data_IF_338748289422
#
_entry.id   IF_338748289422
#
_cell.length_a   1.000
_cell.length_b   1.000
_cell.length_c   1.000
_cell.angle_alpha   90.00
_cell.angle_beta   90.00
_cell.angle_gamma   90.00
#
_symmetry.space_group_name_H-M   'P 1'
#
loop_
_entity.id
_entity.type
_entity.pdbx_description
1 polymer ?
#
# COMPACT_ATOMS: atom_id res chain seq x y z
N UNK A 1 46.31 7.40 -14.41
CA UNK A 1 45.40 8.43 -14.97
C UNK A 1 43.77 8.40 -15.66
N UNK A 2 44.20 7.82 -17.16
CA UNK A 2 42.69 7.26 -17.43
C UNK A 2 41.75 6.32 -16.52
N UNK A 3 42.32 5.66 -15.68
CA UNK A 3 40.93 4.72 -14.96
C UNK A 3 40.33 5.76 -14.23
N UNK A 4 40.97 6.94 -13.41
CA UNK A 4 40.33 7.66 -12.81
C UNK A 4 39.57 9.01 -13.40
N UNK A 5 39.95 9.04 -14.47
CA UNK A 5 38.93 9.98 -15.40
C UNK A 5 37.56 9.19 -15.94
N UNK A 6 37.50 8.05 -15.76
CA UNK A 6 36.32 6.94 -16.22
C UNK A 6 35.69 6.81 -15.02
N UNK A 7 36.08 6.77 -13.85
CA UNK A 7 35.42 6.67 -12.55
C UNK A 7 34.97 8.10 -12.42
N UNK A 8 35.67 9.34 -12.69
CA UNK A 8 35.10 10.28 -12.25
C UNK A 8 33.74 10.96 -13.34
N UNK A 9 33.90 10.51 -14.60
CA UNK A 9 32.72 10.30 -15.54
C UNK A 9 31.59 9.83 -15.14
N UNK A 10 31.72 8.20 -14.83
CA UNK A 10 30.53 7.27 -14.05
C UNK A 10 29.88 8.35 -13.24
N UNK A 11 31.01 8.47 -12.01
CA UNK A 11 30.21 9.49 -10.86
C UNK A 11 29.45 10.52 -11.42
N UNK A 12 29.78 11.64 -12.29
CA UNK A 12 28.70 12.98 -12.71
C UNK A 12 27.44 12.07 -13.54
N UNK A 13 27.79 10.87 -14.74
CA UNK A 13 26.87 10.23 -15.28
C UNK A 13 25.76 10.15 -14.30
N UNK A 14 26.44 9.18 -12.73
CA UNK A 14 25.17 8.93 -11.52
C UNK A 14 24.57 10.26 -11.15
N UNK A 15 25.50 10.89 -10.59
CA UNK A 15 24.98 12.65 -10.03
C UNK A 15 24.23 12.92 -11.17
N UNK A 16 23.99 12.98 -12.44
CA UNK A 16 23.39 13.01 -13.53
C UNK A 16 21.56 12.56 -13.21
N UNK A 17 22.44 11.01 -12.97
CA UNK A 17 20.88 10.11 -13.30
C UNK A 17 20.13 10.50 -12.02
N UNK A 18 20.63 10.94 -10.85
CA UNK A 18 20.51 10.72 -9.64
C UNK A 18 19.07 12.14 -10.02
N UNK A 19 20.06 13.32 -10.41
CA UNK A 19 19.02 14.40 -10.14
C UNK A 19 18.05 14.50 -11.42
N UNK A 20 18.25 13.50 -12.59
CA UNK A 20 17.00 13.97 -13.21
C UNK A 20 15.70 12.92 -13.28
N UNK A 21 16.10 11.61 -11.95
CA UNK A 21 15.20 11.12 -11.58
C UNK A 21 14.91 11.06 -10.14
N UNK A 22 15.31 12.44 -9.53
CA UNK A 22 14.79 13.02 -7.77
C UNK A 22 13.08 12.59 -7.81
N UNK A 23 12.44 13.26 -8.50
CA UNK A 23 11.14 13.09 -8.49
C UNK A 23 10.46 12.09 -8.96
N UNK A 24 11.50 11.08 -9.42
CA UNK A 24 10.57 9.58 -9.98
C UNK A 24 10.61 8.97 -9.08
N UNK A 25 8.75 8.48 -8.75
CA UNK A 25 8.46 7.49 -7.80
C UNK A 25 8.81 6.15 -7.31
N UNK A 26 9.53 6.00 -6.64
CA UNK A 26 10.26 4.79 -6.30
C UNK A 26 11.46 4.83 -6.92
N UNK A 27 12.01 5.62 -7.17
CA UNK A 27 13.78 5.88 -7.70
C UNK A 27 14.35 6.07 -6.05
N UNK A 28 15.51 4.83 -6.24
CA UNK A 28 16.32 4.56 -5.11
C UNK A 28 17.86 5.84 -5.46
N UNK A 29 18.20 6.79 -4.70
CA UNK A 29 19.62 7.50 -4.90
C UNK A 29 20.65 6.29 -5.21
N UNK A 30 21.19 6.46 -6.50
CA UNK A 30 22.67 5.58 -6.77
C UNK A 30 23.81 5.92 -6.77
N UNK A 31 24.96 5.39 -6.36
CA UNK A 31 26.03 5.79 -5.69
C UNK A 31 27.24 4.73 -6.43
N UNK A 32 28.29 5.62 -6.47
CA UNK A 32 29.17 4.78 -6.99
C UNK A 32 30.35 4.60 -5.86
N UNK A 33 30.61 3.70 -6.15
CA UNK A 33 32.16 2.91 -5.16
C UNK A 33 33.32 2.68 -5.75
N UNK A 34 33.91 3.93 -5.48
CA UNK A 34 35.08 3.41 -6.19
C UNK A 34 36.38 2.19 -5.47
N UNK A 35 37.10 1.98 -5.81
CA UNK A 35 37.97 0.91 -4.99
C UNK A 35 39.52 0.80 -6.00
N UNK A 36 40.14 0.62 -4.76
CA UNK A 36 42.08 1.30 -5.44
C UNK A 36 41.85 -0.15 -5.80
N UNK A 37 42.61 0.09 -7.43
CA UNK A 37 43.15 -0.92 -7.88
C UNK A 37 44.27 -1.99 -7.15
N UNK A 38 44.78 -2.77 -7.89
CA UNK A 38 45.91 -3.88 -7.51
C UNK A 38 47.08 -3.33 -7.71
N UNK A 39 47.89 -2.98 -6.99
CA UNK A 39 49.56 -2.71 -6.97
C UNK A 39 50.48 -2.99 -7.85
N UNK A 40 50.83 -2.45 -8.85
CA UNK A 40 52.20 -3.36 -9.43
C UNK A 40 53.08 -3.51 -8.62
N UNK A 41 54.05 -4.78 -8.43
CA UNK A 41 55.43 -4.66 -8.08
C UNK A 41 56.47 -4.03 -9.00
N UNK A 42 57.00 -2.91 -8.14
CA UNK A 42 58.32 -2.61 -9.39
C UNK A 42 59.68 -3.18 -8.38
N UNK A 43 59.98 -4.43 -9.25
CA UNK A 43 61.12 -4.71 -8.72
C UNK A 43 62.42 -3.59 -8.72
N UNK A 44 63.12 -4.09 -7.54
CA UNK A 44 64.10 -2.72 -7.02
C UNK A 44 65.59 -3.62 -6.67
N UNK A 45 66.57 -3.11 -6.89
CA UNK A 45 67.72 -3.73 -6.15
C UNK A 45 67.42 -3.46 -4.59
N UNK A 46 66.86 -2.79 -4.51
CA UNK A 46 66.74 -2.44 -2.47
C UNK A 46 65.16 -3.01 -2.22
N UNK A 47 64.53 -4.00 -3.05
CA UNK A 47 63.07 -4.43 -2.51
C UNK A 47 62.18 -4.00 -3.53
N UNK A 48 61.30 -4.72 -3.30
CA UNK A 48 60.12 -4.49 -4.16
C UNK A 48 59.12 -3.03 -3.63
N UNK A 49 58.83 -2.36 -4.57
CA UNK A 49 58.47 -1.47 -4.46
C UNK A 49 56.78 -1.60 -5.12
N UNK A 50 55.79 -1.40 -4.34
CA UNK A 50 54.48 -1.31 -4.63
C UNK A 50 53.75 -0.36 -5.16
N UNK A 51 53.51 0.22 -6.51
CA UNK A 51 52.97 1.56 -6.82
C UNK A 51 51.22 0.88 -7.10
N UNK A 52 50.68 2.51 -7.01
CA UNK A 52 49.42 2.06 -6.87
C UNK A 52 49.24 2.50 -8.50
N UNK A 53 48.39 1.69 -8.97
CA UNK A 53 47.48 1.44 -10.63
C UNK A 53 46.33 2.39 -10.57
N UNK A 54 45.75 2.99 -9.65
CA UNK A 54 44.95 4.07 -9.69
C UNK A 54 43.53 3.37 -8.96
N UNK A 55 42.47 4.11 -9.24
CA UNK A 55 41.44 3.84 -8.66
C UNK A 55 40.51 3.24 -9.95
N UNK A 56 39.39 2.09 -9.51
CA UNK A 56 38.11 1.81 -10.30
C UNK A 56 37.12 1.52 -9.78
N UNK A 57 35.85 1.58 -10.64
CA UNK A 57 34.58 1.52 -9.97
C UNK A 57 34.52 -0.01 -10.02
N UNK A 58 34.23 -0.70 -8.44
CA UNK A 58 33.93 -1.72 -7.86
C UNK A 58 32.15 -2.01 -8.04
N UNK A 59 31.56 -0.96 -7.75
CA UNK A 59 29.84 -1.23 -7.51
C UNK A 59 29.20 0.01 -7.70
N UNK A 60 28.28 -0.05 -8.29
CA UNK A 60 27.01 0.82 -8.23
C UNK A 60 26.06 0.54 -7.06
N UNK A 61 26.23 1.17 -5.73
CA UNK A 61 24.97 0.50 -4.99
C UNK A 61 23.86 1.26 -4.75
N UNK A 62 22.47 1.23 -4.04
CA UNK A 62 21.20 1.96 -3.83
C UNK A 62 21.38 2.48 -2.70
N UNK A 63 21.13 3.69 -2.68
CA UNK A 63 20.70 4.27 -1.16
C UNK A 63 19.41 3.65 -0.48
N UNK A 64 19.32 1.89 -0.23
CA UNK A 64 18.27 1.98 0.27
C UNK A 64 18.26 0.96 1.27
N UNK A 65 17.65 0.88 2.42
CA UNK A 65 17.62 0.23 3.92
C UNK A 65 16.57 -1.00 4.02
N UNK A 66 17.06 -2.11 3.55
CA UNK A 66 15.97 -3.47 3.50
C UNK A 66 15.60 -3.41 5.20
N UNK A 67 15.69 -2.96 5.84
CA UNK A 67 15.48 -3.12 7.12
C UNK A 67 14.25 -1.97 7.66
N UNK A 68 14.36 -0.69 7.07
CA UNK A 68 13.26 -0.11 7.12
C UNK A 68 11.86 -0.69 5.97
N UNK A 69 12.33 -0.85 4.98
CA UNK A 69 11.51 -1.45 3.68
C UNK A 69 10.80 -2.13 4.85
N UNK A 70 11.03 -3.54 5.13
CA UNK A 70 10.47 -4.32 6.31
C UNK A 70 9.50 -3.73 7.16
N UNK A 71 10.19 -2.81 7.64
CA UNK A 71 9.26 -2.12 8.94
C UNK A 71 8.50 -1.76 8.34
N UNK A 72 8.54 -0.65 6.80
CA UNK A 72 7.39 -0.08 5.98
C UNK A 72 6.37 -1.00 5.55
N UNK A 73 7.00 -2.29 4.92
CA UNK A 73 5.78 -3.12 4.45
C UNK A 73 4.45 -3.79 5.78
N UNK A 74 5.22 -3.77 6.97
CA UNK A 74 4.61 -4.33 7.79
C UNK A 74 3.13 -3.17 8.91
N UNK A 75 3.78 -1.84 8.52
CA UNK A 75 3.16 -0.81 9.16
C UNK A 75 2.25 -0.35 8.07
N UNK A 76 2.50 -0.44 6.83
CA UNK A 76 1.55 -0.01 5.66
C UNK A 76 0.54 -0.95 6.13
N UNK A 77 0.48 -2.53 5.64
CA UNK A 77 -0.55 -3.59 6.00
C UNK A 77 -1.18 -3.12 6.83
N UNK A 78 -0.87 -3.03 8.41
CA UNK A 78 -1.67 -2.55 9.23
C UNK A 78 -2.52 -1.16 9.70
N UNK A 79 -1.92 -0.23 8.88
CA UNK A 79 -2.58 1.63 8.43
C UNK A 79 -3.59 0.93 7.54
N UNK A 80 -3.33 0.36 6.39
CA UNK A 80 -4.19 0.17 5.26
C UNK A 80 -5.62 -1.02 5.79
N UNK A 81 -4.93 -1.80 6.41
CA UNK A 81 -6.63 -2.71 7.23
C UNK A 81 -7.01 -1.95 8.09
N UNK A 82 -7.05 -1.04 8.99
CA UNK A 82 -7.23 0.00 9.93
C UNK A 82 -8.24 1.26 8.75
N UNK A 83 -7.66 1.39 8.02
CA UNK A 83 -8.41 2.26 6.85
C UNK A 83 -9.51 1.74 6.46
N UNK A 84 -9.57 0.35 5.89
CA UNK A 84 -10.34 -0.33 5.31
C UNK A 84 -11.48 -0.42 6.18
N UNK A 85 -11.00 -1.32 7.00
CA UNK A 85 -11.69 -1.46 8.29
C UNK A 85 -12.77 -0.16 8.61
N UNK A 86 -12.40 1.17 9.19
CA UNK A 86 -13.31 2.53 9.22
C UNK A 86 -13.51 2.41 8.21
N UNK A 87 -13.36 2.62 7.00
CA UNK A 87 -14.48 3.15 5.95
C UNK A 87 -15.53 2.20 5.57
N UNK A 88 -15.60 0.79 6.13
CA UNK A 88 -17.08 0.01 5.99
C UNK A 88 -17.75 0.24 7.29
N UNK A 89 -17.08 0.51 8.63
CA UNK A 89 -18.10 0.66 9.77
C UNK A 89 -18.35 2.03 9.24
N UNK A 90 -17.90 3.04 8.80
CA UNK A 90 -18.67 4.45 8.69
C UNK A 90 -19.88 4.49 7.35
N UNK A 91 -19.63 3.21 6.48
CA UNK A 91 -20.60 2.85 5.64
C UNK A 91 -22.20 2.36 6.21
N UNK A 92 -21.60 1.10 7.57
CA UNK A 92 -22.45 1.05 8.13
C UNK A 92 -23.23 1.28 9.10
N UNK A 93 -22.71 2.19 9.77
CA UNK A 93 -23.19 3.22 10.49
C UNK A 93 -23.87 4.36 9.99
N UNK A 94 -23.78 5.00 8.77
CA UNK A 94 -24.77 5.69 7.64
C UNK A 94 -25.89 4.92 7.48
N UNK A 95 -25.53 3.07 7.22
CA UNK A 95 -27.56 2.39 6.97
C UNK A 95 -28.18 2.74 7.95
N UNK A 96 -27.26 3.02 9.38
CA UNK A 96 -28.46 3.05 10.93
C UNK A 96 -29.05 4.61 11.15
N UNK A 97 -27.73 5.27 11.03
CA UNK A 97 -27.88 6.54 11.43
C UNK A 97 -28.65 7.63 10.52
N UNK A 98 -29.30 7.09 9.39
CA UNK A 98 -29.69 7.66 8.27
C UNK A 98 -30.66 9.06 8.90
N UNK A 99 -30.18 10.06 9.39
CA UNK A 99 -31.03 11.72 9.72
C UNK A 99 -31.51 11.65 10.89
N UNK A 100 -31.36 12.34 11.68
CA UNK A 100 -31.92 12.37 13.38
C UNK A 100 -33.75 12.33 13.18
N UNK A 101 -34.59 12.32 11.47
CA UNK A 101 -35.83 12.37 12.18
C UNK A 101 -36.62 10.87 11.13
N UNK A 102 -35.49 10.41 10.68
CA UNK A 102 -36.01 9.23 9.84
C UNK A 102 -35.14 7.99 10.63
N UNK A 103 -34.35 7.36 10.86
CA UNK A 103 -33.58 6.51 11.56
C UNK A 103 -34.45 5.92 11.91
N UNK A 104 -33.84 4.40 11.81
CA UNK A 104 -34.70 2.68 12.38
C UNK A 104 -34.72 3.48 13.98
N UNK A 105 -33.77 4.07 15.30
CA UNK A 105 -34.21 4.26 16.19
C UNK A 105 -35.24 5.06 16.11
N UNK A 106 -35.55 6.19 15.64
CA UNK A 106 -36.70 6.97 15.44
C UNK A 106 -37.82 6.59 15.80
N UNK A 107 -38.16 5.86 14.22
CA UNK A 107 -39.39 4.91 14.16
C UNK A 107 -39.49 3.94 15.31
N UNK A 108 -38.88 3.49 15.36
CA UNK A 108 -38.66 2.52 17.03
C UNK A 108 -39.54 3.47 18.16
N UNK A 109 -39.09 4.62 18.28
CA UNK A 109 -39.40 5.50 19.24
C UNK A 109 -41.01 6.05 19.08
N UNK A 110 -40.91 5.96 17.98
CA UNK A 110 -42.47 6.52 17.56
C UNK A 110 -43.40 5.36 17.99
N UNK A 111 -43.04 4.04 17.38
CA UNK A 111 -43.79 2.94 17.58
C UNK A 111 -44.23 2.28 19.36
N UNK A 112 -43.17 2.53 19.51
CA UNK A 112 -43.02 2.59 21.62
C UNK A 112 -43.93 3.73 22.26
N UNK A 113 -44.35 4.83 21.68
CA UNK A 113 -45.06 6.17 21.96
C UNK A 113 -46.49 6.05 21.74
N UNK A 114 -46.50 5.11 20.43
CA UNK A 114 -47.51 4.95 20.12
C UNK A 114 -48.46 3.72 20.78
N UNK A 115 -47.63 2.56 21.61
CA UNK A 115 -47.90 1.62 22.54
C UNK A 115 -48.28 2.45 24.15
N UNK A 116 -47.46 3.50 24.25
CA UNK A 116 -47.76 3.97 25.47
C UNK A 116 -49.14 4.44 25.62
N UNK A 117 -49.61 5.89 24.43
CA UNK A 117 -50.55 6.23 24.21
C UNK A 117 -51.92 5.13 24.20
N UNK A 118 -51.70 4.27 23.91
CA UNK A 118 -52.81 3.30 23.73
C UNK A 118 -53.00 2.70 25.14
N UNK A 119 -52.07 2.16 25.89
CA UNK A 119 -52.11 2.10 27.25
C UNK A 119 -52.82 3.09 28.21
N UNK A 120 -52.64 4.43 27.97
CA UNK A 120 -53.25 5.23 28.51
C UNK A 120 -55.02 5.63 27.78
N UNK A 121 -54.97 4.98 26.57
CA UNK A 121 -56.35 5.49 25.85
C UNK A 121 -56.76 3.94 25.05
N UNK A 122 -57.37 3.14 26.05
CA UNK A 122 -57.39 1.64 24.97
C UNK A 122 -58.64 0.98 24.74
N UNK A 123 -59.55 2.20 24.84
CA UNK A 123 -61.08 2.28 23.85
C UNK A 123 -61.05 3.33 22.98
N UNK A 124 -59.95 3.94 22.57
CA UNK A 124 -59.99 4.91 21.38
C UNK A 124 -59.24 4.12 20.33
N UNK A 125 -60.82 4.14 19.25
CA UNK A 125 -60.13 3.53 17.94
C UNK A 125 -58.89 4.07 17.21
N UNK A 126 -58.48 5.22 17.51
CA UNK A 126 -57.38 5.83 16.53
C UNK A 126 -56.11 5.57 17.04
N UNK A 127 -56.11 5.66 18.37
CA UNK A 127 -55.12 5.10 18.88
C UNK A 127 -54.35 3.48 18.41
N UNK A 128 -55.41 3.01 18.63
CA UNK A 128 -54.93 1.39 17.86
C UNK A 128 -54.67 1.38 16.72
N UNK A 129 -55.51 2.19 15.57
CA UNK A 129 -54.96 2.51 14.52
C UNK A 129 -53.25 2.94 14.15
N UNK A 130 -53.01 4.18 15.00
CA UNK A 130 -51.80 4.61 15.08
C UNK A 130 -50.76 3.69 16.03
N UNK A 131 -51.09 2.94 16.67
CA UNK A 131 -50.11 1.61 16.85
C UNK A 131 -49.46 0.77 15.62
N UNK A 132 -50.84 0.58 14.73
CA UNK A 132 -50.63 -0.77 14.01
C UNK A 132 -50.03 0.27 12.28
N UNK A 133 -50.26 1.35 12.54
CA UNK A 133 -49.53 2.48 11.12
C UNK A 133 -48.21 2.50 11.97
N UNK A 134 -47.33 2.61 13.07
CA UNK A 134 -46.03 3.07 13.31
C UNK A 134 -44.89 1.64 13.81
N UNK A 135 -46.40 0.63 14.22
CA UNK A 135 -45.56 -0.29 13.58
C UNK A 135 -45.09 -1.06 12.42
N UNK A 136 -46.39 -1.16 10.85
CA UNK A 136 -45.29 -0.76 9.69
C UNK A 136 -44.67 0.09 9.30
N UNK A 137 -44.61 0.94 10.03
CA UNK A 137 -43.21 1.83 8.83
C UNK A 137 -41.90 1.92 9.98
N UNK A 138 -42.32 1.12 11.23
CA UNK A 138 -40.82 0.47 11.88
C UNK A 138 -40.06 -0.77 11.26
N UNK A 139 -41.29 -1.57 10.80
CA UNK A 139 -40.97 -2.66 9.89
C UNK A 139 -40.34 -2.73 8.56
N UNK A 140 -41.55 -1.97 7.94
CA UNK A 140 -40.98 -1.33 6.18
C UNK A 140 -39.47 -0.58 6.61
N UNK A 141 -39.16 0.13 7.58
CA UNK A 141 -37.79 0.46 7.95
C UNK A 141 -36.62 -0.26 8.31
N UNK A 142 -37.17 -1.26 8.78
CA UNK A 142 -36.43 -2.19 9.30
C UNK A 142 -35.84 -3.30 8.00
N UNK A 143 -36.74 -3.50 6.95
CA UNK A 143 -36.76 -4.32 6.05
C UNK A 143 -35.72 -3.30 4.73
N UNK A 144 -35.86 -1.87 4.68
CA UNK A 144 -35.26 -1.19 4.21
C UNK A 144 -33.02 -0.97 4.78
N UNK A 145 -33.60 -1.20 6.28
CA UNK A 145 -31.67 -1.35 6.66
C UNK A 145 -31.57 -2.38 6.26
N UNK A 146 -31.79 -3.78 6.43
CA UNK A 146 -31.38 -5.11 6.46
C UNK A 146 -31.44 -5.18 4.73
N UNK A 147 -31.97 -4.30 4.09
CA UNK A 147 -31.35 -4.74 2.30
C UNK A 147 -30.38 -3.52 1.92
N UNK A 148 -30.28 -2.30 2.77
CA UNK A 148 -29.03 -1.79 2.42
C UNK A 148 -27.74 -1.84 3.37
N UNK A 149 -27.91 -3.00 4.18
CA UNK A 149 -26.55 -3.64 4.52
C UNK A 149 -26.07 -4.85 3.75
N UNK A 150 -27.63 -5.78 2.72
CA UNK A 150 -26.99 -6.85 2.20
C UNK A 150 -26.43 -5.98 0.93
N UNK A 151 -26.59 -4.68 0.22
CA UNK A 151 -26.02 -4.08 -0.77
C UNK A 151 -24.43 -3.73 -0.47
N UNK A 152 -24.51 -3.23 0.46
CA UNK A 152 -22.65 -2.86 1.49
C UNK A 152 -22.20 -4.22 1.14
N UNK A 153 -22.58 -5.43 1.79
CA UNK A 153 -22.17 -7.10 1.28
C UNK A 153 -22.02 -6.93 0.34
N UNK A 154 -22.48 -6.78 -0.38
CA UNK A 154 -22.62 -6.80 -2.23
C UNK A 154 -21.19 -5.86 -2.44
N UNK A 155 -21.16 -4.97 -2.17
CA UNK A 155 -20.40 -3.79 -2.83
C UNK A 155 -18.78 -4.33 -2.00
N UNK A 156 -18.95 -5.08 -0.71
CA UNK A 156 -17.64 -5.38 -0.38
C UNK A 156 -16.79 -6.40 -0.82
N UNK A 157 -17.89 -7.77 -1.70
CA UNK A 157 -17.41 -8.70 -2.34
C UNK A 157 -16.91 -8.04 -3.57
N UNK A 158 -17.19 -7.20 -4.47
CA UNK A 158 -17.09 -6.84 -5.87
C UNK A 158 -15.57 -6.11 -5.65
N UNK A 159 -15.62 -5.71 -4.24
CA UNK A 159 -14.26 -4.61 -3.89
C UNK A 159 -13.21 -5.66 -3.68
N UNK A 160 -13.47 -6.48 -3.23
CA UNK A 160 -12.55 -7.97 -3.04
C UNK A 160 -12.24 -8.46 -4.12
N UNK A 161 -12.84 -8.53 -5.07
CA UNK A 161 -12.91 -9.50 -6.23
C UNK A 161 -12.18 -8.22 -7.49
N UNK A 162 -11.74 -7.07 -7.86
CA UNK A 162 -11.04 -6.35 -7.85
C UNK A 162 -9.83 -6.36 -7.26
N UNK A 163 -9.37 -6.40 -5.74
CA UNK A 163 -8.51 -6.44 -4.88
C UNK A 163 -7.31 -7.51 -5.34
N UNK A 164 -8.01 -8.78 -5.68
CA UNK A 164 -7.65 -9.96 -5.85
C UNK A 164 -6.79 -9.91 -7.19
N UNK A 165 -7.72 -9.49 -8.27
CA UNK A 165 -7.08 -9.13 -9.15
C UNK A 165 -5.82 -8.08 -9.36
N UNK A 166 -5.94 -7.24 -8.79
CA UNK A 166 -5.07 -5.94 -8.76
C UNK A 166 -3.75 -6.59 -8.04
N UNK A 167 -3.70 -7.27 -7.21
CA UNK A 167 -2.59 -8.23 -6.34
C UNK A 167 -1.88 -9.47 -7.32
N UNK A 168 -2.95 -10.23 -8.07
CA UNK A 168 -2.57 -11.20 -8.53
C UNK A 168 -1.53 -10.19 -10.44
N UNK A 169 -1.81 -9.06 -10.36
CA UNK A 169 -1.48 -8.33 -11.93
C UNK A 169 -0.34 -8.08 -10.96
N UNK A 170 0.33 -7.34 -9.87
CA UNK A 170 1.16 -6.65 -9.40
C UNK A 170 2.16 -8.19 -9.21
N UNK A 171 1.84 -8.81 -8.65
CA UNK A 171 2.45 -10.57 -8.27
C UNK A 171 3.26 -10.90 -9.49
N UNK A 172 2.91 -10.61 -11.12
CA UNK A 172 2.80 -11.10 -12.24
C UNK A 172 3.81 -10.58 -12.68
N UNK A 173 3.83 -8.70 -12.35
CA UNK A 173 4.87 -8.03 -13.14
C UNK A 173 6.51 -8.33 -11.91
N UNK A 174 6.06 -8.14 -10.88
CA UNK A 174 7.16 -8.45 -9.72
C UNK A 174 7.70 -10.11 -10.37
N UNK A 175 7.27 -10.92 -10.46
CA UNK A 175 7.70 -12.00 -11.38
C UNK A 175 9.11 -11.77 -12.63
N UNK A 176 8.10 -10.87 -13.56
CA UNK A 176 8.92 -10.46 -15.02
C UNK A 176 9.80 -9.55 -14.59
N UNK A 177 9.57 -8.72 -13.53
CA UNK A 177 10.57 -7.66 -13.13
C UNK A 177 12.06 -8.49 -12.50
N UNK A 178 11.57 -10.15 -11.75
CA UNK A 178 12.67 -10.56 -11.32
C UNK A 178 13.22 -11.70 -12.03
N UNK A 179 12.60 -12.17 -13.18
CA UNK A 179 13.58 -12.66 -13.79
C UNK A 179 14.41 -11.70 -15.14
N UNK A 180 13.71 -10.64 -15.30
CA UNK A 180 14.78 -9.28 -16.12
C UNK A 180 16.11 -9.21 -14.99
N UNK A 181 15.61 -8.85 -14.11
CA UNK A 181 16.81 -8.66 -13.38
C UNK A 181 17.66 -9.93 -13.12
N UNK A 182 17.60 -10.42 -13.24
CA UNK A 182 18.31 -11.89 -12.88
C UNK A 182 19.37 -12.57 -14.37
N UNK A 183 18.49 -11.87 -15.54
CA UNK A 183 19.21 -11.86 -16.89
C UNK A 183 20.11 -10.51 -16.93
N UNK A 184 19.52 -9.42 -16.90
CA UNK A 184 20.71 -8.26 -16.55
C UNK A 184 21.85 -8.78 -15.99
N UNK A 185 21.49 -9.19 -14.43
CA UNK A 185 23.08 -9.36 -13.58
C UNK A 185 23.66 -10.65 -13.98
N UNK A 186 23.15 -11.48 -14.61
CA UNK A 186 24.06 -12.17 -15.31
C UNK A 186 25.54 -12.45 -15.41
N UNK A 187 25.66 -11.37 -16.04
CA UNK A 187 27.13 -10.87 -16.25
C UNK A 187 27.91 -9.70 -15.04
N UNK A 188 27.27 -9.90 -13.95
CA UNK A 188 27.93 -9.25 -12.80
C UNK A 188 27.40 -7.65 -12.66
N UNK A 189 26.40 -7.14 -13.86
CA UNK A 189 26.12 -6.05 -13.34
C UNK A 189 24.67 -5.56 -13.03
N UNK A 190 24.52 -4.26 -12.05
CA UNK A 190 23.69 -4.16 -11.20
C UNK A 190 22.35 -3.23 -11.42
N UNK A 191 21.36 -4.26 -12.05
CA UNK A 191 20.13 -3.60 -12.91
C UNK A 191 19.43 -2.63 -11.38
N UNK A 192 19.82 -1.43 -11.14
CA UNK A 192 18.83 -0.76 -10.13
C UNK A 192 17.82 -0.08 -10.28
N UNK A 193 17.73 0.04 -11.31
CA UNK A 193 16.43 0.74 -12.30
C UNK A 193 15.23 -0.31 -12.19
N UNK A 194 15.85 -1.60 -12.62
CA UNK A 194 14.60 -2.88 -12.42
C UNK A 194 14.11 -2.81 -11.08
N UNK A 195 15.44 -2.93 -9.72
CA UNK A 195 15.18 -3.39 -8.68
C UNK A 195 14.13 -2.36 -8.07
N UNK A 196 14.10 -1.06 -8.47
CA UNK A 196 13.85 -0.13 -8.10
C UNK A 196 11.89 -0.32 -8.48
N UNK A 197 12.03 -0.53 -9.74
CA UNK A 197 10.43 -1.01 -10.19
C UNK A 197 9.90 -2.07 -9.29
N UNK A 198 10.73 -3.15 -9.29
CA UNK A 198 10.27 -4.11 -8.67
C UNK A 198 9.72 -3.63 -7.07
N UNK A 199 10.43 -2.96 -6.24
CA UNK A 199 10.36 -2.25 -4.91
C UNK A 199 9.00 -1.67 -4.80
N UNK A 200 9.01 -0.63 -5.52
CA UNK A 200 8.06 -0.33 -5.73
C UNK A 200 6.56 -0.89 -6.01
N UNK A 201 6.72 -1.83 -6.56
CA UNK A 201 5.02 -3.10 -6.41
C UNK A 201 5.42 -3.36 -5.42
N UNK A 202 6.40 -3.72 -4.33
CA UNK A 202 6.37 -4.32 -3.34
C UNK A 202 5.64 -3.55 -2.45
N UNK A 203 5.98 -2.44 -2.18
CA UNK A 203 5.44 -1.31 -1.39
C UNK A 203 3.55 -1.09 -2.24
N UNK A 204 3.28 -1.35 -3.41
CA UNK A 204 2.15 -1.18 -3.35
C UNK A 204 1.44 -2.97 -2.85
N UNK A 205 2.04 -3.98 -2.82
CA UNK A 205 1.32 -5.26 -2.24
C UNK A 205 1.12 -4.95 -0.97
N UNK A 206 2.19 -4.35 -0.45
CA UNK A 206 2.09 -4.30 1.10
C UNK A 206 0.82 -3.73 1.58
N UNK A 207 -0.07 -2.55 0.93
CA UNK A 207 -1.01 -1.98 0.81
C UNK A 207 -2.08 -2.93 0.58
N UNK A 208 -2.04 -4.30 0.51
CA UNK A 208 -3.23 -5.04 0.62
C UNK A 208 -2.72 -6.22 0.97
N UNK A 209 -1.41 -6.99 1.70
CA UNK A 209 -1.64 -7.44 2.17
C UNK A 209 0.12 -7.93 3.03
N UNK A 210 -0.05 -8.22 4.48
CA UNK A 210 1.19 -8.72 4.96
C UNK A 210 2.17 -9.35 4.55
N UNK A 211 3.51 -8.60 4.42
CA UNK A 211 4.66 -9.66 3.51
C UNK A 211 5.44 -9.98 4.47
N UNK A 212 6.01 -11.13 4.42
CA UNK A 212 6.93 -11.91 4.87
C UNK A 212 8.02 -12.18 3.62
N UNK A 213 8.95 -11.55 3.54
CA UNK A 213 10.29 -11.25 2.77
C UNK A 213 11.82 -11.87 3.01
#
# INVERSE_FOLDING_TARGET
>A
MVRGIYNNQLSLDTVGHNITNANTEGYSRQRVNPATTRALEHSSLYGGLFVGTGVDSDSLTRARDFFADKQYWQEEATESYAKYRQKNYDKIEAVFNDSKTKGLQNEMHKFYSAWNDLSVYASDPAKRVSVIESGKQFADRLEESAQNVQKQLDLVYREMDTQVKDVNEITRKIVELNKNISLAEANGAMANDLRDKRDLLVDKLSGYMSLHV
#
